data_IF_216850432365
#
_entry.id   IF_216850432365
#
_cell.length_a   1.000
_cell.length_b   1.000
_cell.length_c   1.000
_cell.angle_alpha   90.00
_cell.angle_beta   90.00
_cell.angle_gamma   90.00
#
_symmetry.space_group_name_H-M   'P 1'
#
loop_
_entity.id
_entity.type
_entity.pdbx_description
1 polymer ?
#
# COMPACT_ATOMS: atom_id res chain seq x y z
N UNK A 1 -1.33 -0.40 31.83
CA UNK A 1 -0.36 1.30 30.94
C UNK A 1 -1.07 1.23 29.50
N UNK A 2 -1.88 1.95 29.04
CA UNK A 2 -1.76 2.24 27.22
C UNK A 2 -0.95 3.05 26.65
N UNK A 3 -0.64 2.66 25.33
CA UNK A 3 0.15 3.65 24.55
C UNK A 3 -1.05 4.08 24.01
N UNK A 4 -0.93 5.82 23.55
CA UNK A 4 -1.64 6.40 22.70
C UNK A 4 -1.01 7.48 22.05
N UNK A 5 -1.59 8.73 21.26
CA UNK A 5 -0.78 9.40 20.91
C UNK A 5 -1.95 10.94 21.55
N UNK A 6 -1.10 12.02 21.34
CA UNK A 6 -2.35 13.10 21.59
C UNK A 6 -2.85 13.19 20.33
N UNK A 7 -3.72 13.89 20.53
CA UNK A 7 -4.69 13.95 18.94
C UNK A 7 -4.75 15.76 19.05
N UNK A 8 -4.89 15.85 20.15
CA UNK A 8 -5.07 17.67 20.20
C UNK A 8 -5.42 17.76 22.05
N UNK A 9 -5.14 19.17 22.07
CA UNK A 9 -5.39 19.91 23.33
C UNK A 9 -6.61 20.85 23.13
N UNK A 10 -7.62 21.00 23.93
CA UNK A 10 -8.99 22.08 23.96
C UNK A 10 -8.38 22.92 25.37
N UNK A 11 -8.34 24.01 25.29
CA UNK A 11 -8.89 25.03 26.46
C UNK A 11 -10.54 25.49 26.80
N UNK A 12 -10.70 24.70 27.36
CA UNK A 12 -12.20 25.10 28.11
C UNK A 12 -12.10 25.97 29.30
N UNK A 13 -12.29 26.93 29.41
CA UNK A 13 -12.64 27.63 30.78
C UNK A 13 -11.28 27.48 31.77
N UNK A 14 -9.98 27.79 31.12
CA UNK A 14 -9.19 27.41 32.06
C UNK A 14 -8.26 26.26 32.24
N UNK A 15 -9.03 25.15 31.81
CA UNK A 15 -8.77 24.23 32.28
C UNK A 15 -8.12 23.20 31.22
N UNK A 16 -7.01 22.89 30.32
CA UNK A 16 -6.69 21.96 29.28
C UNK A 16 -6.89 20.51 29.81
N UNK A 17 -7.91 20.09 28.72
CA UNK A 17 -8.28 18.95 28.11
C UNK A 17 -7.81 18.32 26.99
N UNK A 18 -6.77 17.47 27.36
CA UNK A 18 -5.82 16.69 26.53
C UNK A 18 -6.35 15.44 26.20
N UNK A 19 -6.75 15.22 24.60
CA UNK A 19 -7.60 14.38 23.40
C UNK A 19 -6.51 13.56 23.12
N UNK A 20 -6.31 11.70 23.51
CA UNK A 20 -5.94 11.13 23.42
C UNK A 20 -6.80 10.45 22.22
N UNK A 21 -5.79 9.61 21.25
CA UNK A 21 -6.25 9.12 19.76
C UNK A 21 -5.74 7.57 19.67
N UNK A 22 -6.08 6.45 19.23
CA UNK A 22 -5.61 5.28 18.78
C UNK A 22 -5.80 5.07 17.56
N UNK A 23 -6.56 6.01 16.98
CA UNK A 23 -7.20 5.71 15.95
C UNK A 23 -6.89 6.07 14.71
N UNK A 24 -5.56 7.48 14.95
CA UNK A 24 -5.33 8.18 14.26
C UNK A 24 -4.30 7.78 13.23
N UNK A 25 -3.94 8.15 12.54
CA UNK A 25 -2.88 7.39 11.45
C UNK A 25 -1.32 8.18 11.80
N UNK A 26 -1.45 8.84 12.82
CA UNK A 26 -0.32 9.44 13.40
C UNK A 26 0.43 8.69 14.32
N UNK A 27 -0.66 7.54 15.02
CA UNK A 27 -0.57 6.67 16.34
C UNK A 27 0.21 5.54 15.93
N UNK A 28 -0.06 5.08 14.38
CA UNK A 28 1.00 4.04 13.55
C UNK A 28 2.43 4.14 13.15
N UNK A 29 2.40 5.74 13.00
CA UNK A 29 3.80 5.88 12.86
C UNK A 29 4.71 5.90 13.77
N UNK A 30 3.91 6.27 15.19
CA UNK A 30 4.77 6.64 16.24
C UNK A 30 5.13 5.41 16.93
N UNK A 31 4.49 4.21 16.23
CA UNK A 31 4.57 2.99 16.71
C UNK A 31 5.51 2.25 15.70
N UNK A 32 5.61 2.66 14.74
CA UNK A 32 6.96 2.44 13.33
C UNK A 32 8.58 2.77 13.94
N UNK A 33 8.41 4.31 14.23
CA UNK A 33 9.21 5.12 14.66
C UNK A 33 9.96 3.75 16.41
N UNK A 34 8.79 3.41 16.80
CA UNK A 34 9.66 2.84 18.36
C UNK A 34 9.98 0.90 18.24
N UNK A 35 9.87 0.74 16.49
CA UNK A 35 9.97 -0.85 16.61
C UNK A 35 10.64 -0.92 15.12
N UNK A 36 10.90 0.16 15.11
CA UNK A 36 11.88 0.54 13.45
C UNK A 36 12.81 1.41 13.34
N UNK A 37 14.14 1.05 14.29
CA UNK A 37 15.37 1.82 14.44
C UNK A 37 16.01 3.00 13.36
N UNK A 38 15.47 2.49 12.30
CA UNK A 38 16.28 3.27 11.02
C UNK A 38 14.93 4.70 10.78
N UNK A 39 13.52 4.21 11.40
CA UNK A 39 12.93 5.31 11.10
C UNK A 39 13.28 6.48 12.13
N UNK A 40 13.88 5.86 13.28
CA UNK A 40 13.80 6.74 14.36
C UNK A 40 15.16 7.14 14.46
N UNK A 41 16.09 6.62 13.91
CA UNK A 41 17.79 7.07 13.14
C UNK A 41 17.36 8.00 12.25
N UNK A 42 16.22 8.27 11.89
CA UNK A 42 16.03 9.18 10.52
C UNK A 42 16.87 8.59 9.26
N UNK A 43 16.59 7.74 8.90
CA UNK A 43 17.53 6.73 7.55
C UNK A 43 16.45 6.39 6.54
N UNK A 44 15.09 6.25 7.28
CA UNK A 44 13.95 6.15 6.61
C UNK A 44 12.58 6.92 6.91
N UNK A 45 11.90 7.76 6.32
CA UNK A 45 11.09 8.71 6.33
C UNK A 45 9.58 7.68 6.09
N UNK A 46 8.62 7.61 6.97
CA UNK A 46 7.40 7.93 6.59
C UNK A 46 6.28 8.79 5.58
N UNK A 47 6.49 8.56 4.21
CA UNK A 47 6.05 9.51 2.97
C UNK A 47 4.72 9.62 3.63
N UNK A 48 3.78 8.86 3.73
CA UNK A 48 2.03 8.74 3.58
C UNK A 48 1.97 7.32 4.29
N UNK A 49 0.64 7.55 4.90
CA UNK A 49 -0.13 6.74 5.92
C UNK A 49 -1.43 7.06 5.42
N UNK A 50 -2.01 5.64 5.86
CA UNK A 50 -3.51 5.81 5.40
C UNK A 50 -3.88 4.69 6.46
N UNK A 51 -5.21 4.48 6.99
CA UNK A 51 -5.60 3.85 7.89
C UNK A 51 -7.18 3.50 8.19
N UNK A 52 -7.70 2.20 8.30
CA UNK A 52 -9.08 1.88 8.75
C UNK A 52 -8.99 1.39 9.90
N UNK A 53 -9.10 1.78 10.88
CA UNK A 53 -8.72 1.55 12.33
C UNK A 53 -9.27 0.17 12.97
N UNK A 54 -8.45 -0.93 13.24
CA UNK A 54 -8.84 -2.38 13.21
C UNK A 54 -9.01 -3.47 11.97
N UNK A 55 -8.88 -2.55 11.28
CA UNK A 55 -8.93 -3.69 10.04
C UNK A 55 -7.95 -3.61 9.20
N UNK A 56 -7.17 -2.17 8.84
CA UNK A 56 -6.08 -2.68 7.52
C UNK A 56 -5.73 -0.84 7.72
N UNK A 57 -4.19 -1.49 7.28
CA UNK A 57 -3.36 0.11 7.19
C UNK A 57 -2.23 -0.13 6.07
N UNK A 58 -2.04 1.02 5.00
CA UNK A 58 -1.29 1.07 4.34
C UNK A 58 -0.34 2.36 4.76
N UNK A 59 1.07 2.19 4.29
CA UNK A 59 2.06 3.12 4.74
C UNK A 59 2.78 2.86 3.92
N UNK A 60 3.62 4.42 3.23
CA UNK A 60 4.45 4.90 2.18
C UNK A 60 6.29 5.08 2.76
N UNK A 61 7.02 4.00 2.52
CA UNK A 61 8.27 4.61 3.17
C UNK A 61 9.15 4.68 2.10
N UNK A 62 10.17 5.50 2.84
CA UNK A 62 11.04 6.19 1.40
C UNK A 62 12.56 6.07 2.32
N UNK A 63 13.88 5.42 1.69
CA UNK A 63 14.97 5.69 2.28
C UNK A 63 15.95 6.61 0.99
N UNK A 64 16.78 7.45 1.90
CA UNK A 64 17.89 8.16 1.07
C UNK A 64 18.89 7.33 0.56
N UNK A 65 18.97 6.44 1.70
CA UNK A 65 19.99 5.54 1.37
C UNK A 65 20.31 4.06 0.53
N UNK A 66 20.28 4.24 -0.73
CA UNK A 66 20.10 2.55 -1.81
C UNK A 66 20.39 1.55 -0.79
N UNK A 67 21.25 1.57 0.29
CA UNK A 67 21.86 0.32 0.48
C UNK A 67 20.65 0.25 1.71
N UNK A 68 19.65 0.49 1.72
CA UNK A 68 18.61 0.37 3.10
C UNK A 68 17.76 -0.31 2.21
N UNK A 69 16.91 -0.94 1.96
CA UNK A 69 15.44 -1.66 2.00
C UNK A 69 14.48 -0.90 3.14
N UNK A 70 13.61 0.14 2.48
CA UNK A 70 12.97 0.88 3.76
C UNK A 70 11.78 -0.10 4.11
N UNK A 71 11.25 -0.83 3.08
CA UNK A 71 9.94 -1.84 3.29
C UNK A 71 10.52 -3.35 3.91
N UNK A 72 11.67 -3.85 3.95
CA UNK A 72 12.41 -5.05 4.71
C UNK A 72 12.86 -4.30 5.86
N UNK A 73 13.22 -3.20 6.18
CA UNK A 73 13.65 -2.97 7.75
C UNK A 73 12.02 -3.04 8.53
N UNK A 74 11.20 -1.88 7.74
CA UNK A 74 10.02 -2.15 8.69
C UNK A 74 9.40 -3.16 8.88
N UNK A 75 9.12 -4.52 8.11
CA UNK A 75 8.87 -5.72 7.93
C UNK A 75 9.47 -6.33 8.88
N UNK A 76 10.71 -6.38 8.95
CA UNK A 76 11.74 -6.92 9.87
C UNK A 76 11.95 -8.83 9.73
N UNK A 77 13.01 -9.30 9.96
CA UNK A 77 13.29 -10.31 9.96
C UNK A 77 12.09 -11.69 10.23
N UNK A 78 11.78 -12.14 9.39
CA UNK A 78 10.33 -12.82 9.20
C UNK A 78 9.11 -12.36 9.56
N UNK A 79 9.24 -10.92 9.26
CA UNK A 79 7.82 -9.83 9.68
C UNK A 79 8.17 -9.65 11.21
N UNK A 80 8.59 -9.88 12.21
CA UNK A 80 8.90 -9.36 13.60
C UNK A 80 8.70 -7.96 14.07
N UNK A 81 9.41 -7.31 13.25
CA UNK A 81 8.91 -6.06 13.44
C UNK A 81 7.37 -5.75 13.66
N UNK A 82 6.73 -5.66 12.08
CA UNK A 82 5.45 -5.65 11.86
C UNK A 82 4.37 -6.51 12.74
N UNK A 83 4.59 -7.64 12.90
CA UNK A 83 3.55 -8.51 14.01
C UNK A 83 3.64 -7.94 15.31
N UNK A 84 5.01 -7.27 15.60
CA UNK A 84 4.74 -6.65 17.30
C UNK A 84 3.36 -5.13 16.92
N UNK A 85 3.40 -4.94 15.94
CA UNK A 85 2.91 -3.51 15.65
C UNK A 85 1.33 -4.03 15.73
N UNK A 86 1.14 -4.95 14.59
CA UNK A 86 0.29 -5.80 14.45
C UNK A 86 -0.83 -6.15 15.69
N UNK A 87 -0.04 -6.92 16.76
CA UNK A 87 -0.48 -7.08 17.73
C UNK A 87 -0.84 -5.81 18.90
N UNK A 88 -0.30 -5.06 18.82
CA UNK A 88 -0.71 -3.96 19.66
C UNK A 88 -1.87 -2.91 18.94
N UNK A 89 -2.08 -3.36 17.86
CA UNK A 89 -3.24 -2.66 17.20
C UNK A 89 -3.84 -4.06 16.85
N UNK A 90 -4.58 -4.90 17.82
CA UNK A 90 -5.38 -5.81 17.81
C UNK A 90 -5.78 -6.33 16.64
N UNK A 91 -5.00 -6.76 15.68
CA UNK A 91 -4.66 -7.51 14.13
C UNK A 91 -5.11 -6.81 12.78
N UNK A 92 -4.79 -5.24 13.38
CA UNK A 92 -4.80 -4.55 12.11
C UNK A 92 -3.48 -4.86 11.19
N UNK A 93 -3.87 -5.07 9.96
CA UNK A 93 -3.01 -5.85 9.20
C UNK A 93 -2.63 -4.59 8.61
N UNK A 94 -1.44 -4.45 8.58
CA UNK A 94 -0.42 -3.31 7.60
C UNK A 94 0.72 -3.80 6.38
N UNK A 95 -0.03 -2.91 4.94
CA UNK A 95 0.59 -3.02 4.65
C UNK A 95 2.46 -1.78 4.19
N UNK A 96 3.10 -2.41 3.64
CA UNK A 96 4.43 -1.46 3.46
C UNK A 96 4.66 -1.48 1.96
N UNK A 97 4.89 -0.37 1.87
CA UNK A 97 5.05 -0.25 0.26
C UNK A 97 6.14 1.18 0.10
N UNK A 98 6.95 1.02 -1.00
CA UNK A 98 7.81 2.10 -0.93
C UNK A 98 7.54 3.61 -1.88
N UNK A 99 7.67 4.22 -1.47
CA UNK A 99 7.13 5.74 -1.84
C UNK A 99 7.54 6.12 -3.21
N UNK A 100 7.44 6.84 -4.10
CA UNK A 100 7.55 7.31 -5.30
C UNK A 100 7.50 8.62 -5.54
N UNK A 101 7.74 9.37 -6.39
CA UNK A 101 7.23 10.29 -7.05
C UNK A 101 6.87 10.43 -8.34
N UNK A 102 6.68 9.16 -8.64
CA UNK A 102 6.31 8.57 -10.15
C UNK A 102 5.25 8.04 -9.27
N UNK A 103 3.76 9.31 -9.65
CA UNK A 103 2.40 8.99 -9.31
C UNK A 103 1.43 7.86 -10.19
N UNK A 104 2.32 7.46 -10.99
CA UNK A 104 1.46 6.09 -11.96
C UNK A 104 2.38 4.74 -11.10
N UNK A 105 3.00 4.52 -10.88
CA UNK A 105 3.60 3.72 -10.14
C UNK A 105 3.42 3.66 -8.11
N UNK A 106 3.00 4.75 -7.79
CA UNK A 106 2.67 4.51 -6.52
C UNK A 106 1.49 4.44 -6.62
N UNK A 107 0.50 4.48 -7.28
CA UNK A 107 -0.67 4.41 -7.53
C UNK A 107 -0.88 2.54 -7.75
N UNK A 108 -0.01 2.20 -8.55
CA UNK A 108 0.13 0.85 -8.61
C UNK A 108 0.39 -0.02 -7.00
N UNK A 109 1.32 0.65 -6.73
CA UNK A 109 2.15 -0.16 -5.02
C UNK A 109 1.14 0.30 -4.44
N UNK A 110 0.05 1.56 -4.14
CA UNK A 110 -1.04 1.65 -3.17
C UNK A 110 -2.09 0.28 -3.44
N UNK A 111 -2.41 -0.11 -4.69
CA UNK A 111 -3.63 -0.99 -4.88
C UNK A 111 -3.17 -2.59 -4.51
N UNK A 112 -1.50 -2.47 -4.52
CA UNK A 112 -1.29 -4.13 -3.86
C UNK A 112 -2.18 -4.86 -2.70
N UNK A 113 -2.77 -5.85 -3.62
CA UNK A 113 -2.21 -6.93 -4.00
C UNK A 113 -2.37 -6.81 -5.56
N UNK A 114 -3.58 -6.09 -6.08
CA UNK A 114 -3.57 -6.32 -7.20
C UNK A 114 -3.09 -5.86 -8.22
N UNK A 115 -2.95 -6.31 -9.25
CA UNK A 115 -2.01 -5.66 -10.76
C UNK A 115 -2.75 -4.94 -11.60
N UNK A 116 -2.51 -3.74 -11.35
CA UNK A 116 -2.69 -3.10 -12.91
C UNK A 116 -2.02 -3.72 -14.28
N UNK A 117 -3.01 -3.39 -15.48
CA UNK A 117 -2.89 -3.57 -16.99
C UNK A 117 -2.59 -1.71 -17.29
N UNK A 118 -3.39 -1.06 -16.93
CA UNK A 118 -2.96 0.60 -17.46
C UNK A 118 -3.25 1.57 -16.72
N UNK A 119 -2.81 2.76 -16.42
CA UNK A 119 -3.58 3.53 -15.25
C UNK A 119 -3.65 4.85 -16.25
N UNK A 120 -4.74 5.21 -16.49
CA UNK A 120 -4.92 6.58 -16.51
C UNK A 120 -4.87 7.58 -15.81
N UNK A 121 -3.88 9.32 -16.27
CA UNK A 121 -4.06 9.74 -15.08
C UNK A 121 -4.60 11.20 -15.45
N UNK A 122 -5.34 11.87 -14.35
CA UNK A 122 -5.93 13.36 -14.67
C UNK A 122 -5.14 13.89 -13.49
N UNK A 123 -4.46 14.45 -13.71
CA UNK A 123 -3.07 14.81 -12.31
C UNK A 123 -4.12 16.46 -11.99
N UNK A 124 -5.04 17.38 -12.62
CA UNK A 124 -5.75 18.37 -12.74
C UNK A 124 -6.81 18.33 -11.16
N UNK A 125 -7.81 17.26 -11.94
CA UNK A 125 -8.72 16.87 -11.52
C UNK A 125 -8.39 15.82 -9.99
N UNK A 126 -6.98 14.80 -9.81
CA UNK A 126 -6.64 14.25 -9.18
C UNK A 126 -7.49 12.89 -9.03
N UNK A 127 -7.92 12.56 -10.18
CA UNK A 127 -8.38 11.13 -10.58
C UNK A 127 -7.73 10.18 -11.24
N UNK A 128 -7.45 8.75 -11.28
CA UNK A 128 -7.02 7.50 -11.60
C UNK A 128 -7.70 6.84 -12.02
N UNK A 129 -7.87 6.26 -13.57
CA UNK A 129 -8.56 5.34 -13.94
C UNK A 129 -7.70 4.31 -14.20
N UNK A 130 -7.60 3.24 -13.43
CA UNK A 130 -7.43 1.92 -13.29
C UNK A 130 -7.81 0.50 -14.00
N UNK A 131 -7.33 0.06 -15.21
CA UNK A 131 -7.67 -0.75 -16.03
C UNK A 131 -7.05 -2.55 -15.50
N UNK A 132 -7.89 -3.61 -15.25
CA UNK A 132 -7.46 -4.45 -14.67
C UNK A 132 -8.26 -5.92 -15.54
N UNK A 133 -7.62 -6.90 -14.82
CA UNK A 133 -8.11 -8.23 -15.27
C UNK A 133 -8.85 -8.47 -13.89
N UNK A 134 -10.37 -9.05 -14.82
CA UNK A 134 -11.45 -9.07 -14.25
C UNK A 134 -11.41 -9.63 -12.80
N UNK A 135 -10.32 -11.21 -12.31
CA UNK A 135 -9.62 -11.56 -11.45
C UNK A 135 -8.82 -10.92 -10.28
N UNK A 136 -8.26 -9.44 -10.95
CA UNK A 136 -7.88 -8.84 -9.97
C UNK A 136 -8.58 -7.39 -9.58
N UNK A 137 -9.73 -7.22 -9.97
CA UNK A 137 -10.87 -6.23 -9.06
C UNK A 137 -11.14 -6.00 -7.91
N UNK A 138 -11.50 -7.90 -7.51
CA UNK A 138 -12.24 -8.01 -6.04
C UNK A 138 -10.52 -7.37 -4.89
N UNK A 139 -9.48 -7.94 -5.62
CA UNK A 139 -8.34 -7.50 -4.75
C UNK A 139 -8.16 -6.41 -4.74
N UNK A 140 -8.75 -5.77 -5.63
CA UNK A 140 -8.61 -3.66 -5.53
C UNK A 140 -9.39 -3.43 -4.64
N UNK A 141 -10.39 -3.73 -4.67
CA UNK A 141 -11.51 -2.65 -4.13
C UNK A 141 -11.36 -3.55 -2.85
N UNK A 142 -10.74 -5.15 -2.28
CA UNK A 142 -10.86 -5.51 -0.71
C UNK A 142 -12.40 -5.72 -0.25
N UNK A 143 -12.28 -6.14 0.87
CA UNK A 143 -13.40 -6.53 1.73
C UNK A 143 -13.99 -4.65 1.91
N UNK A 144 -15.06 -4.88 1.82
CA UNK A 144 -15.89 -3.51 2.34
C UNK A 144 -14.72 -2.16 1.74
N UNK A 145 -14.37 -2.72 0.27
CA UNK A 145 -13.69 -1.41 -0.37
C UNK A 145 -12.38 -0.75 0.45
N UNK A 146 -11.97 -1.23 1.68
CA UNK A 146 -11.06 -1.43 2.29
C UNK A 146 -9.53 -0.92 1.40
N UNK A 147 -9.19 -1.83 1.06
CA UNK A 147 -8.51 -1.70 -0.20
C UNK A 147 -8.33 -0.25 -1.12
N UNK A 148 -9.22 -0.10 -1.90
CA UNK A 148 -8.99 1.15 -3.12
C UNK A 148 -9.36 2.45 -1.60
N UNK A 149 -9.76 2.53 -1.12
CA UNK A 149 -9.83 3.45 0.27
C UNK A 149 -8.55 4.25 0.54
N UNK A 150 -8.35 3.08 0.99
CA UNK A 150 -6.51 2.79 1.69
C UNK A 150 -5.71 3.65 0.21
N UNK A 151 -5.83 3.06 -0.89
CA UNK A 151 -5.08 3.54 -1.74
C UNK A 151 -5.43 4.90 -1.86
N UNK A 152 -6.59 4.90 -2.13
CA UNK A 152 -6.74 6.79 -2.30
C UNK A 152 -6.73 7.46 -1.68
N UNK A 153 -6.59 7.19 -0.51
CA UNK A 153 -6.02 8.29 1.20
C UNK A 153 -4.69 8.53 1.26
N UNK A 154 -3.88 7.17 0.49
CA UNK A 154 -2.42 7.14 0.77
C UNK A 154 -1.69 7.91 -0.68
N UNK A 155 -2.46 7.82 -1.99
CA UNK A 155 -1.81 8.52 -2.39
C UNK A 155 -2.61 9.71 -3.18
N UNK A 156 -3.43 10.11 -2.41
CA UNK A 156 -4.06 11.86 -2.90
C UNK A 156 -4.94 11.41 -4.04
N UNK A 157 -5.36 10.59 -4.60
CA UNK A 157 -6.15 9.91 -5.73
C UNK A 157 -7.07 9.13 -5.60
N UNK A 158 -8.13 9.95 -6.37
CA UNK A 158 -9.59 9.17 -6.49
C UNK A 158 -9.49 8.10 -7.57
N UNK A 159 -9.72 6.91 -7.13
CA UNK A 159 -9.28 5.82 -8.26
C UNK A 159 -10.59 5.00 -8.73
N UNK A 160 -10.69 5.12 -9.43
CA UNK A 160 -12.25 4.10 -10.53
C UNK A 160 -11.03 3.05 -11.37
N UNK A 161 -11.72 1.89 -11.08
CA UNK A 161 -11.44 0.69 -11.28
C UNK A 161 -12.03 0.08 -12.25
N UNK A 162 -11.85 -0.44 -13.56
CA UNK A 162 -12.50 -1.23 -14.48
C UNK A 162 -11.71 -2.30 -15.14
N UNK A 163 -13.14 -2.91 -15.47
CA UNK A 163 -12.35 -4.49 -16.01
C UNK A 163 -11.95 -4.37 -17.53
N UNK A 164 -10.92 -4.87 -17.90
CA UNK A 164 -10.37 -4.98 -19.02
C UNK A 164 -10.46 -6.59 -19.14
N UNK A 165 -11.45 -7.15 -20.27
CA UNK A 165 -11.31 -8.17 -20.86
C UNK A 165 -10.51 -8.37 -21.93
N UNK A 166 -10.13 -7.64 -22.87
CA UNK A 166 -9.43 -7.33 -23.77
C UNK A 166 -8.32 -8.45 -23.93
N UNK A 167 -7.71 -7.94 -22.98
CA UNK A 167 -6.59 -8.17 -22.58
C UNK A 167 -6.53 -9.78 -21.72
N UNK A 168 -7.29 -10.18 -21.86
CA UNK A 168 -7.70 -11.84 -21.27
C UNK A 168 -7.40 -12.72 -22.55
N UNK A 169 -7.64 -12.01 -23.54
CA UNK A 169 -7.89 -12.89 -25.03
C UNK A 169 -6.51 -12.57 -25.56
N UNK A 170 -5.36 -11.44 -25.64
CA UNK A 170 -4.58 -11.66 -26.13
C UNK A 170 -3.09 -12.21 -25.41
N UNK A 171 -3.32 -12.98 -23.53
CA UNK A 171 -2.44 -13.22 -23.20
C UNK A 171 -2.81 -15.16 -23.59
N UNK A 172 -4.60 -15.27 -23.73
CA UNK A 172 -4.87 -16.58 -24.50
C UNK A 172 -3.96 -17.03 -25.60
N UNK A 173 -4.16 -16.31 -26.28
CA UNK A 173 -3.22 -15.94 -28.04
C UNK A 173 -1.64 -16.38 -28.01
N UNK A 174 -1.28 -15.71 -26.59
CA UNK A 174 0.74 -15.83 -26.56
C UNK A 174 0.54 -16.81 -26.15
N UNK A 175 -0.07 -17.38 -25.03
CA UNK A 175 0.34 -19.23 -24.76
C UNK A 175 0.10 -19.80 -25.39
N UNK A 176 -1.01 -19.78 -26.48
CA UNK A 176 -1.21 -21.11 -27.53
C UNK A 176 -0.14 -20.84 -28.81
N UNK A 177 0.46 -19.48 -29.02
CA UNK A 177 1.62 -19.44 -30.02
C UNK A 177 2.94 -19.82 -29.58
N UNK A 178 3.20 -19.43 -28.06
CA UNK A 178 4.38 -20.20 -27.25
C UNK A 178 4.49 -21.44 -27.64
N UNK A 179 3.37 -22.59 -27.06
CA UNK A 179 3.64 -23.58 -27.44
C UNK A 179 3.27 -23.96 -28.73
N UNK A 180 2.88 -23.53 -29.36
CA UNK A 180 3.70 -23.82 -31.76
C UNK A 180 4.70 -23.84 -31.75
N UNK A 181 5.42 -22.52 -30.96
CA UNK A 181 6.60 -22.34 -31.09
C UNK A 181 7.37 -23.02 -31.00
N UNK A 182 7.55 -23.54 -29.82
CA UNK A 182 8.23 -24.32 -29.22
C UNK A 182 8.06 -25.79 -30.04
N UNK A 183 6.85 -26.11 -30.35
CA UNK A 183 6.40 -27.56 -30.86
C UNK A 183 7.08 -27.52 -32.28
N UNK A 184 8.04 -26.59 -32.89
CA UNK A 184 7.69 -26.01 -34.20
C UNK A 184 9.96 -26.25 -33.94
N UNK A 185 9.92 -25.45 -32.89
CA UNK A 185 11.32 -25.37 -32.95
C UNK A 185 11.92 -26.96 -32.87
N UNK A 186 11.60 -28.09 -31.80
CA UNK A 186 11.77 -28.92 -31.70
C UNK A 186 11.46 -29.88 -32.63
N UNK A 187 10.66 -29.86 -33.45
CA UNK A 187 10.86 -30.99 -34.68
C UNK A 187 11.95 -30.39 -36.11
N UNK A 188 11.96 -29.15 -35.73
CA UNK A 188 13.30 -28.74 -36.99
C UNK A 188 14.84 -29.34 -36.15
N UNK A 189 14.93 -29.15 -35.20
CA UNK A 189 16.17 -29.95 -34.29
C UNK A 189 16.23 -31.61 -34.67
N UNK A 190 15.36 -32.32 -35.31
CA UNK A 190 15.76 -33.83 -35.78
C UNK A 190 15.64 -34.31 -37.03
#
# INVERSE_FOLDING_TARGET
TVRAVIARVENENSNPKVILSRVSPEFLKRLLELNVPEIADGLITIRAAARVPGERAKIAVESYDDRIDPVGACVGVNGSRIRSIVRELKGENIDVTTYTTNTLLFIQRALSPAKALAITLDEEGKQAEVYMRPDQVPLAIGKNAANLRLAEQLTGYRIEVFRDEEGVEEDIYLDEFDDEIETWVINQLK
#
